data_IF_380791778249
#
_entry.id   IF_380791778249
#
_cell.length_a   1.000
_cell.length_b   1.000
_cell.length_c   1.000
_cell.angle_alpha   90.00
_cell.angle_beta   90.00
_cell.angle_gamma   90.00
#
_symmetry.space_group_name_H-M   'P 1'
#
loop_
_entity.id
_entity.type
_entity.pdbx_description
1 polymer ?
#
# COMPACT_ATOMS: atom_id res chain seq x y z
N UNK A 1 45.08 39.64 -14.83
CA UNK A 1 44.85 38.90 -16.29
C UNK A 1 43.68 38.21 -16.85
N UNK A 2 42.61 38.36 -17.21
CA UNK A 2 42.44 38.66 -18.34
C UNK A 2 41.98 36.95 -18.91
N UNK A 3 40.42 37.10 -19.05
CA UNK A 3 39.59 37.59 -20.21
C UNK A 3 38.36 36.57 -20.41
N UNK A 4 37.51 37.67 -21.02
CA UNK A 4 36.31 37.58 -21.44
C UNK A 4 35.46 36.03 -22.22
N UNK A 5 34.19 35.71 -22.08
CA UNK A 5 33.17 36.64 -22.50
C UNK A 5 31.61 35.72 -22.41
N UNK A 6 30.28 35.85 -22.57
CA UNK A 6 29.56 35.53 -22.84
C UNK A 6 28.63 35.68 -23.89
N UNK A 7 27.78 35.73 -24.68
CA UNK A 7 26.68 34.48 -24.48
C UNK A 7 26.04 34.61 -25.92
N UNK A 8 24.94 33.65 -26.14
CA UNK A 8 23.99 33.36 -27.04
C UNK A 8 22.46 32.86 -27.05
N UNK A 9 22.02 33.96 -26.90
CA UNK A 9 20.16 33.49 -27.06
C UNK A 9 19.66 33.10 -28.49
N UNK A 10 18.97 32.21 -28.64
CA UNK A 10 18.04 32.41 -29.84
C UNK A 10 16.63 31.63 -29.24
N UNK A 11 15.30 32.12 -29.66
CA UNK A 11 14.25 31.85 -29.58
C UNK A 11 13.73 31.96 -30.80
N UNK A 12 12.99 30.86 -31.78
CA UNK A 12 11.83 31.71 -32.31
C UNK A 12 10.62 30.82 -32.60
N UNK A 13 9.48 31.15 -32.61
CA UNK A 13 8.20 30.86 -32.81
C UNK A 13 7.80 30.32 -34.12
N UNK A 14 6.90 29.38 -34.68
CA UNK A 14 6.03 29.26 -35.45
C UNK A 14 4.55 29.25 -35.18
N UNK A 15 3.85 29.83 -35.38
CA UNK A 15 2.04 29.96 -34.98
C UNK A 15 1.33 29.14 -35.90
N UNK A 16 -0.21 28.90 -36.00
CA UNK A 16 -0.83 28.56 -37.11
C UNK A 16 -1.34 27.02 -37.06
N UNK A 17 -2.69 26.95 -36.75
CA UNK A 17 -3.16 27.72 -37.15
C UNK A 17 -4.85 26.88 -36.63
N UNK A 18 -6.05 27.62 -35.83
CA UNK A 18 -7.57 27.42 -36.19
C UNK A 18 -7.94 26.68 -37.66
N UNK A 19 -9.22 25.18 -36.54
CA UNK A 19 -10.19 25.21 -37.20
C UNK A 19 -11.08 24.81 -36.40
N UNK A 20 -12.29 25.64 -36.35
CA UNK A 20 -13.20 25.43 -35.96
C UNK A 20 -14.06 24.29 -37.03
N UNK A 21 -15.15 23.03 -36.74
CA UNK A 21 -16.49 23.15 -37.24
C UNK A 21 -17.84 22.31 -36.19
N UNK A 22 -18.80 22.80 -36.08
CA UNK A 22 -19.65 22.09 -36.03
C UNK A 22 -20.24 21.22 -35.23
N UNK A 23 -20.92 21.33 -34.30
CA UNK A 23 -22.20 20.92 -33.65
C UNK A 23 -22.71 20.54 -34.64
N UNK A 24 -23.84 19.11 -34.46
CA UNK A 24 -25.08 19.30 -34.60
C UNK A 24 -25.69 18.86 -33.31
N UNK A 25 -26.88 19.80 -33.30
CA UNK A 25 -28.01 19.26 -32.27
C UNK A 25 -28.62 18.02 -32.23
N UNK A 26 -29.59 16.89 -31.10
CA UNK A 26 -30.93 16.82 -30.84
C UNK A 26 -30.79 15.12 -31.10
N UNK A 27 -31.13 14.45 -30.51
CA UNK A 27 -32.91 13.98 -30.51
C UNK A 27 -32.92 13.23 -28.77
N UNK A 28 -33.97 13.92 -28.45
CA UNK A 28 -34.40 13.60 -27.68
C UNK A 28 -35.31 12.05 -28.07
N UNK A 29 -35.26 10.84 -27.11
CA UNK A 29 -36.47 9.96 -26.99
C UNK A 29 -36.87 9.95 -25.46
N UNK A 30 -38.18 9.87 -25.12
CA UNK A 30 -38.72 10.25 -24.08
C UNK A 30 -39.20 8.85 -24.03
N UNK A 31 -39.53 8.28 -22.28
CA UNK A 31 -40.01 7.13 -22.14
C UNK A 31 -41.09 6.59 -22.06
N UNK A 32 -41.99 5.70 -21.89
CA UNK A 32 -43.34 5.65 -21.29
C UNK A 32 -42.95 4.35 -20.26
N UNK A 33 -43.97 4.97 -18.98
CA UNK A 33 -44.27 4.34 -17.99
C UNK A 33 -45.30 3.15 -18.00
N UNK A 34 -45.32 2.64 -17.22
CA UNK A 34 -46.32 1.59 -17.35
C UNK A 34 -46.49 0.59 -15.95
N UNK A 35 -46.84 1.18 -14.75
CA UNK A 35 -48.48 0.55 -14.55
C UNK A 35 -48.20 -0.57 -13.76
N UNK A 36 -48.14 -0.34 -12.27
CA UNK A 36 -48.42 -0.81 -11.40
C UNK A 36 -49.30 -2.00 -11.18
N UNK A 37 -49.30 -3.18 -11.46
CA UNK A 37 -50.92 -4.09 -11.01
C UNK A 37 -50.28 -4.67 -9.43
N UNK A 38 -51.16 -4.46 -8.52
CA UNK A 38 -52.13 -4.92 -7.50
C UNK A 38 -52.78 -6.04 -7.73
N UNK A 39 -51.98 -7.20 -7.29
CA UNK A 39 -53.16 -8.59 -6.95
C UNK A 39 -53.27 -8.60 -5.17
N UNK A 40 -54.39 -8.24 -4.71
CA UNK A 40 -54.61 -8.60 -3.66
C UNK A 40 -55.38 -10.30 -3.85
N UNK A 41 -55.16 -10.75 -2.11
CA UNK A 41 -55.97 -11.83 -1.86
C UNK A 41 -56.08 -11.68 -0.28
N UNK A 42 -57.51 -12.06 0.29
CA UNK A 42 -58.51 -11.55 1.31
C UNK A 42 -57.53 -11.69 2.28
N UNK A 43 -58.59 -11.83 3.75
CA UNK A 43 -58.30 -12.25 5.08
C UNK A 43 -58.99 -13.24 5.70
N UNK A 44 -58.40 -13.76 6.81
CA UNK A 44 -58.84 -14.53 7.72
C UNK A 44 -58.11 -16.09 7.97
N UNK A 45 -57.94 -16.28 8.72
CA UNK A 45 -58.71 -16.65 10.27
C UNK A 45 -57.53 -16.49 11.26
N UNK A 46 -57.26 -16.15 12.83
CA UNK A 46 -56.76 -15.80 13.94
C UNK A 46 -56.86 -17.40 14.63
N UNK A 47 -56.47 -17.95 14.80
CA UNK A 47 -56.06 -18.76 15.82
C UNK A 47 -55.10 -19.69 15.41
N UNK A 48 -54.04 -20.16 15.93
CA UNK A 48 -53.47 -20.89 15.92
C UNK A 48 -51.69 -20.23 16.64
N UNK A 49 -52.32 -19.53 17.86
CA UNK A 49 -50.98 -19.21 18.90
C UNK A 49 -51.04 -20.42 19.75
N UNK A 50 -49.81 -20.67 20.35
CA UNK A 50 -49.77 -21.81 21.42
C UNK A 50 -49.63 -22.76 20.90
N UNK A 51 -48.54 -23.32 20.87
CA UNK A 51 -47.52 -24.63 20.89
C UNK A 51 -46.13 -24.74 19.64
N UNK A 52 -44.92 -23.95 20.61
CA UNK A 52 -44.24 -25.21 21.10
C UNK A 52 -43.57 -24.03 21.79
N UNK A 53 -43.50 -23.08 23.23
CA UNK A 53 -42.41 -22.76 23.54
C UNK A 53 -41.98 -23.46 24.83
N UNK A 54 -40.92 -24.33 24.51
CA UNK A 54 -39.81 -25.03 25.25
C UNK A 54 -39.09 -25.83 24.01
N UNK A 55 -37.72 -25.32 24.14
CA UNK A 55 -36.34 -26.11 23.42
C UNK A 55 -35.70 -25.23 22.17
N UNK A 56 -35.25 -24.02 22.33
CA UNK A 56 -34.27 -23.32 22.15
C UNK A 56 -33.09 -23.16 23.28
N UNK A 57 -32.11 -24.21 24.31
CA UNK A 57 -31.27 -24.04 24.93
C UNK A 57 -30.38 -23.98 23.89
N UNK A 58 -29.04 -22.64 23.84
CA UNK A 58 -27.94 -22.92 23.92
C UNK A 58 -27.49 -23.37 22.14
N UNK A 59 -27.41 -22.64 21.26
CA UNK A 59 -26.61 -22.41 20.20
C UNK A 59 -25.97 -21.05 20.32
N UNK A 60 -24.63 -20.39 21.12
CA UNK A 60 -23.90 -19.80 20.87
C UNK A 60 -22.94 -19.93 19.87
N UNK A 61 -24.33 -19.28 18.97
CA UNK A 61 -22.51 -18.44 17.37
C UNK A 61 -22.32 -17.80 17.97
N UNK A 62 -20.84 -17.50 18.01
CA UNK A 62 -19.83 -16.86 18.41
C UNK A 62 -20.17 -15.79 16.85
N UNK A 63 -20.87 -14.84 16.79
CA UNK A 63 -21.05 -13.78 15.81
C UNK A 63 -19.45 -13.31 15.27
N UNK A 64 -19.07 -13.76 14.47
CA UNK A 64 -17.88 -12.90 13.58
C UNK A 64 -18.08 -11.81 13.48
N UNK A 65 -17.64 -10.54 14.19
CA UNK A 65 -17.81 -9.46 14.08
C UNK A 65 -17.49 -9.17 12.94
N UNK A 66 -18.06 -8.79 11.52
CA UNK A 66 -18.00 -8.66 10.46
C UNK A 66 -17.32 -7.06 10.55
N UNK A 67 -16.05 -6.76 10.86
CA UNK A 67 -15.36 -5.65 10.92
C UNK A 67 -15.95 -4.74 9.37
N UNK A 68 -17.32 -3.99 9.03
CA UNK A 68 -17.16 -3.44 8.07
C UNK A 68 -16.07 -2.43 8.35
N UNK A 69 -15.26 -2.52 7.30
CA UNK A 69 -14.20 -1.44 7.22
C UNK A 69 -14.82 -0.38 6.62
N UNK A 70 -15.40 0.81 7.36
CA UNK A 70 -15.75 1.96 7.10
C UNK A 70 -14.43 2.21 5.71
N UNK A 71 -14.55 2.94 4.54
CA UNK A 71 -13.57 3.04 3.57
C UNK A 71 -12.83 4.33 4.31
N UNK A 72 -12.09 4.36 4.10
CA UNK A 72 -10.80 5.59 4.73
C UNK A 72 -10.74 6.91 3.63
N UNK A 73 -11.16 8.24 4.15
CA UNK A 73 -11.11 8.60 3.73
C UNK A 73 -10.02 9.30 2.90
N UNK A 74 -10.31 9.50 1.40
CA UNK A 74 -9.07 9.96 0.56
C UNK A 74 -8.71 11.42 0.39
N UNK A 75 -7.40 11.67 0.39
CA UNK A 75 -7.21 13.05 0.22
C UNK A 75 -7.89 13.94 -1.14
N UNK A 76 -7.78 12.87 -2.08
CA UNK A 76 -8.68 13.13 -3.28
C UNK A 76 -10.67 13.59 -2.66
N UNK A 77 -10.81 13.25 -1.48
CA UNK A 77 -11.89 13.51 -0.92
C UNK A 77 -12.02 15.24 -0.37
N UNK A 78 -10.76 15.96 -0.30
CA UNK A 78 -10.94 17.54 0.23
C UNK A 78 -10.71 17.97 -0.67
N UNK A 79 -11.70 19.24 -0.27
CA UNK A 79 -11.99 20.28 -1.29
C UNK A 79 -10.43 20.88 -1.48
N UNK A 80 -10.54 21.77 -2.63
CA UNK A 80 -9.86 22.84 -2.08
C UNK A 80 -9.59 24.02 -1.11
N UNK A 81 -10.60 24.33 -0.61
CA UNK A 81 -11.01 25.03 0.21
C UNK A 81 -10.45 24.23 1.50
N UNK A 82 -10.32 22.83 1.67
CA UNK A 82 -10.04 22.59 2.66
C UNK A 82 -8.87 22.22 2.65
N UNK A 83 -8.15 22.75 1.84
CA UNK A 83 -6.78 22.37 1.67
C UNK A 83 -5.95 24.02 1.12
N UNK A 84 -6.55 24.63 0.99
CA UNK A 84 -5.68 26.53 0.41
C UNK A 84 -4.87 26.48 2.12
N UNK A 85 -3.69 27.47 1.89
CA UNK A 85 -3.14 27.63 2.81
C UNK A 85 -3.12 26.88 3.95
N UNK A 86 -3.47 25.64 3.78
CA UNK A 86 -3.05 24.48 5.02
C UNK A 86 -1.69 24.15 4.85
N UNK A 87 -1.37 24.11 6.11
CA UNK A 87 -0.27 23.25 6.05
C UNK A 87 -0.83 21.97 6.22
N UNK A 88 0.07 21.11 5.59
CA UNK A 88 -0.24 19.67 5.58
C UNK A 88 0.97 18.57 5.92
N UNK A 89 0.86 17.86 6.90
CA UNK A 89 1.69 16.70 7.26
C UNK A 89 1.77 15.25 6.50
N UNK A 90 2.52 15.36 5.51
CA UNK A 90 2.74 14.20 4.07
C UNK A 90 3.41 12.88 5.11
N UNK A 91 2.85 11.64 5.61
CA UNK A 91 4.26 10.80 5.74
C UNK A 91 4.28 9.44 4.46
N UNK A 92 5.07 9.93 3.82
CA UNK A 92 5.30 9.45 2.23
C UNK A 92 6.73 8.20 2.88
N UNK A 93 6.71 7.11 1.94
CA UNK A 93 7.33 5.96 1.80
C UNK A 93 8.15 6.09 0.66
N UNK A 94 9.65 7.23 1.26
CA UNK A 94 10.40 7.86 0.32
C UNK A 94 12.02 6.93 0.79
N UNK A 95 11.93 5.55 1.38
CA UNK A 95 13.23 4.77 1.69
C UNK A 95 13.44 4.05 0.23
N UNK A 96 14.46 4.71 -0.11
CA UNK A 96 14.92 4.36 -1.42
C UNK A 96 15.89 3.75 -1.66
N UNK A 97 16.77 2.76 -2.32
CA UNK A 97 18.20 2.11 -2.36
C UNK A 97 18.93 3.65 -2.89
N UNK A 98 20.10 3.44 -1.97
CA UNK A 98 21.53 4.39 -2.37
C UNK A 98 22.31 3.65 -2.60
N UNK A 99 23.22 4.08 -3.68
CA UNK A 99 24.55 3.64 -4.02
C UNK A 99 26.18 4.06 -2.93
N UNK A 100 26.98 4.02 -2.62
CA UNK A 100 27.83 4.33 -1.54
C UNK A 100 28.20 5.78 -2.08
N UNK A 101 27.78 6.60 -3.66
CA UNK A 101 28.26 7.69 -3.60
C UNK A 101 26.84 8.13 -2.97
N UNK A 102 25.86 8.18 -2.44
CA UNK A 102 24.56 8.49 -1.85
C UNK A 102 23.67 8.60 -3.45
N UNK A 103 23.88 8.04 -4.26
CA UNK A 103 22.93 8.23 -5.58
C UNK A 103 21.57 7.00 -5.33
N UNK A 104 20.38 7.78 -5.81
CA UNK A 104 19.16 7.26 -6.02
C UNK A 104 19.62 5.85 -7.13
N UNK A 105 19.30 4.53 -6.75
CA UNK A 105 19.80 3.61 -7.52
C UNK A 105 17.86 2.93 -7.59
N UNK A 106 17.29 3.08 -7.26
CA UNK A 106 15.80 3.16 -7.50
C UNK A 106 14.86 4.12 -6.77
N UNK A 107 14.07 4.93 -7.87
CA UNK A 107 13.10 6.15 -7.57
C UNK A 107 11.61 6.11 -7.25
N UNK A 108 11.48 4.90 -7.74
CA UNK A 108 9.99 4.00 -7.71
C UNK A 108 9.21 4.70 -6.93
N UNK A 109 9.94 4.67 -5.42
CA UNK A 109 8.79 4.61 -3.85
C UNK A 109 8.96 6.58 -4.20
N UNK A 110 9.35 7.51 -4.67
CA UNK A 110 9.70 8.79 -4.82
C UNK A 110 8.39 9.20 -6.04
N UNK A 111 9.01 8.64 -7.15
CA UNK A 111 7.78 8.61 -7.99
C UNK A 111 5.86 8.45 -7.52
N UNK A 112 5.92 7.33 -6.25
CA UNK A 112 4.67 7.09 -5.95
C UNK A 112 4.19 7.94 -5.11
N UNK A 113 5.04 8.40 -4.74
CA UNK A 113 4.30 9.57 -3.53
C UNK A 113 4.12 10.92 -4.27
N UNK A 114 4.91 11.21 -5.74
CA UNK A 114 4.19 12.39 -6.59
C UNK A 114 3.03 12.79 -6.84
N UNK A 115 2.33 11.81 -7.29
CA UNK A 115 0.54 12.06 -7.40
C UNK A 115 0.22 12.65 -5.98
N UNK A 116 0.40 12.50 -4.94
CA UNK A 116 -0.70 13.45 -3.55
C UNK A 116 -0.02 14.19 -3.42
N UNK A 117 1.46 14.60 -3.29
CA UNK A 117 2.32 15.82 -3.23
C UNK A 117 1.62 17.09 -4.36
N UNK A 118 1.55 16.30 -5.66
CA UNK A 118 1.28 17.47 -6.64
C UNK A 118 -0.01 17.98 -6.56
N UNK A 119 -1.32 16.56 -6.40
CA UNK A 119 -2.72 17.42 -5.67
C UNK A 119 -2.85 18.23 -4.70
N UNK A 120 -1.68 18.48 -3.89
CA UNK A 120 -1.80 19.28 -2.41
C UNK A 120 -1.36 20.59 -3.53
N UNK A 121 0.08 20.43 -4.12
CA UNK A 121 0.12 21.87 -4.39
C UNK A 121 -0.55 22.08 -5.29
N UNK A 122 -1.01 21.65 -5.93
CA UNK A 122 -2.20 22.02 -7.00
C UNK A 122 -3.55 22.87 -6.37
N UNK A 123 -4.12 22.69 -4.66
CA UNK A 123 -4.70 23.09 -4.25
C UNK A 123 -4.46 24.21 -3.04
N UNK A 124 -3.40 24.29 -3.21
CA UNK A 124 -2.39 25.61 -2.27
C UNK A 124 -2.10 25.05 -1.20
N UNK A 125 -2.07 24.15 -0.60
CA UNK A 125 -1.70 23.81 0.53
C UNK A 125 0.12 23.63 0.57
N UNK A 126 0.38 23.99 2.11
CA UNK A 126 1.83 23.78 1.98
C UNK A 126 2.39 22.49 2.80
N UNK A 127 3.03 22.19 2.12
CA UNK A 127 3.32 20.35 2.09
C UNK A 127 4.46 20.11 3.62
N UNK A 128 4.55 19.46 4.13
CA UNK A 128 5.50 19.09 5.00
C UNK A 128 5.77 17.47 4.48
N UNK A 129 6.48 17.09 3.98
CA UNK A 129 7.05 15.89 3.96
C UNK A 129 8.03 15.29 4.72
N UNK A 130 7.11 13.79 5.40
CA UNK A 130 8.04 12.91 6.91
C UNK A 130 8.33 12.03 6.09
N UNK A 131 9.74 11.43 6.67
CA UNK A 131 9.88 9.83 5.77
C UNK A 131 10.86 8.91 6.72
N UNK A 132 11.28 8.26 6.29
CA UNK A 132 12.18 7.55 7.04
C UNK A 132 13.34 7.13 5.86
N UNK A 133 14.55 7.23 6.24
CA UNK A 133 15.55 6.13 5.07
C UNK A 133 16.67 5.25 5.97
N UNK A 134 16.33 4.11 5.65
CA UNK A 134 17.17 2.90 6.42
C UNK A 134 16.47 2.54 7.79
N UNK A 135 17.59 2.05 8.54
CA UNK A 135 17.45 1.79 9.97
C UNK A 135 18.57 2.20 10.75
N UNK A 136 18.72 3.99 11.06
CA UNK A 136 19.95 4.87 11.88
C UNK A 136 19.52 4.29 13.52
N UNK A 137 20.68 3.87 14.04
CA UNK A 137 21.69 4.10 15.35
C UNK A 137 21.46 4.94 16.02
N UNK A 138 21.10 6.34 15.28
CA UNK A 138 21.45 8.08 15.84
C UNK A 138 21.28 8.74 14.37
N UNK A 139 22.02 9.59 14.92
CA UNK A 139 21.57 11.34 13.81
C UNK A 139 23.17 10.62 12.47
N UNK A 140 23.29 9.97 11.59
CA UNK A 140 23.97 10.15 10.58
C UNK A 140 24.26 10.71 9.04
N UNK A 141 24.74 10.74 8.14
CA UNK A 141 25.17 11.40 7.13
C UNK A 141 24.70 10.71 6.29
N UNK A 142 25.05 9.47 6.10
CA UNK A 142 24.46 8.06 5.26
C UNK A 142 22.93 8.10 5.68
N UNK A 143 21.94 8.05 6.49
CA UNK A 143 20.72 7.69 6.39
C UNK A 143 20.14 9.63 6.07
N UNK A 144 20.65 10.56 6.10
CA UNK A 144 20.08 11.93 5.41
C UNK A 144 19.00 11.80 4.59
N UNK A 145 17.91 12.65 4.41
CA UNK A 145 17.05 12.88 3.09
C UNK A 145 17.76 13.77 2.49
N UNK A 146 19.01 14.40 2.62
CA UNK A 146 19.60 15.47 1.21
C UNK A 146 19.48 14.38 0.15
N UNK A 147 20.05 13.70 -0.13
CA UNK A 147 20.12 13.03 -1.35
C UNK A 147 18.85 12.86 -2.53
N UNK A 148 17.49 12.86 -1.94
CA UNK A 148 16.42 13.23 -2.45
C UNK A 148 15.81 14.22 -2.96
N UNK A 149 16.42 15.47 -2.31
CA UNK A 149 15.77 16.54 -2.73
C UNK A 149 15.97 16.81 -4.21
N UNK A 150 16.85 16.79 -4.96
CA UNK A 150 16.96 17.34 -6.48
C UNK A 150 16.30 16.38 -6.98
N UNK A 151 15.95 14.92 -7.05
CA UNK A 151 15.21 14.54 -7.57
C UNK A 151 13.53 14.70 -7.33
N UNK A 152 13.45 14.62 -6.40
CA UNK A 152 11.82 15.17 -5.70
C UNK A 152 11.53 16.51 -6.09
N UNK A 153 12.53 17.21 -6.35
CA UNK A 153 12.02 19.05 -6.91
C UNK A 153 12.13 18.66 -8.53
N UNK A 154 12.91 17.59 -9.15
CA UNK A 154 12.71 17.43 -10.88
C UNK A 154 11.66 16.95 -10.78
N UNK A 155 11.27 16.13 -10.30
CA UNK A 155 9.69 15.35 -10.50
C UNK A 155 8.58 16.44 -10.32
N UNK A 156 8.82 17.10 -9.19
CA UNK A 156 7.42 17.75 -8.61
C UNK A 156 7.23 19.07 -9.82
N UNK A 157 8.17 19.53 -9.96
CA UNK A 157 8.63 21.00 -11.09
C UNK A 157 8.82 22.11 -10.54
N UNK A 158 9.58 22.30 -9.24
CA UNK A 158 9.34 23.12 -8.02
C UNK A 158 10.69 22.92 -7.32
N UNK A 159 11.06 24.06 -6.42
CA UNK A 159 12.15 23.50 -5.66
C UNK A 159 11.83 23.20 -4.46
N UNK A 160 11.89 22.00 -3.72
CA UNK A 160 11.64 21.38 -2.58
C UNK A 160 12.82 21.97 -1.48
N UNK A 161 12.84 22.26 -0.37
CA UNK A 161 13.36 23.14 0.64
C UNK A 161 13.17 22.24 1.80
N UNK A 162 14.41 21.78 2.19
CA UNK A 162 14.74 20.48 3.05
C UNK A 162 15.04 21.36 4.34
N UNK A 163 14.46 20.78 5.62
CA UNK A 163 15.25 21.21 6.98
C UNK A 163 16.19 20.29 7.22
N UNK A 164 16.98 20.86 8.27
CA UNK A 164 18.29 19.87 8.99
C UNK A 164 17.70 18.74 10.15
N UNK A 165 16.59 19.05 10.40
CA UNK A 165 16.03 18.13 11.42
C UNK A 165 14.46 18.20 11.22
N UNK A 166 13.88 17.10 12.04
CA UNK A 166 12.31 17.26 11.74
C UNK A 166 10.98 17.42 12.74
N UNK A 167 12.43 18.04 14.08
CA UNK A 167 11.45 19.11 14.90
C UNK A 167 12.05 19.99 15.19
N UNK A 168 11.72 21.33 16.19
CA UNK A 168 12.74 22.38 16.39
C UNK A 168 12.29 23.91 16.40
N UNK A 169 12.64 24.60 16.70
CA UNK A 169 12.64 25.64 16.31
C UNK A 169 13.09 26.29 14.85
N UNK A 170 13.70 26.11 14.51
CA UNK A 170 14.03 25.90 13.01
C UNK A 170 13.39 25.49 12.28
N UNK A 171 13.03 24.31 12.12
CA UNK A 171 12.07 23.69 11.63
C UNK A 171 10.81 24.56 11.52
N UNK A 172 10.17 24.84 12.47
CA UNK A 172 9.06 25.65 12.79
C UNK A 172 9.26 27.01 11.76
N UNK A 173 9.96 27.58 12.14
CA UNK A 173 10.67 29.04 11.12
C UNK A 173 10.50 28.22 9.86
N UNK A 174 10.77 27.65 9.50
CA UNK A 174 10.65 27.25 7.93
C UNK A 174 9.19 27.01 7.19
N UNK A 175 8.64 26.39 8.50
CA UNK A 175 7.48 25.64 8.24
C UNK A 175 6.32 27.27 8.01
N UNK A 176 7.17 27.87 8.87
CA UNK A 176 6.06 29.15 8.84
C UNK A 176 6.42 29.82 7.72
N UNK A 177 7.50 29.88 7.47
CA UNK A 177 7.91 30.80 6.04
C UNK A 177 7.82 30.18 4.83
N UNK A 178 7.14 29.10 4.67
CA UNK A 178 6.55 27.85 3.50
C UNK A 178 5.66 28.52 2.63
N UNK A 179 5.93 29.06 1.44
CA UNK A 179 4.74 29.57 0.37
C UNK A 179 3.21 28.79 0.47
N UNK A 180 2.65 29.18 -0.21
CA UNK A 180 0.99 28.33 -0.92
C UNK A 180 1.60 27.22 -2.56
N UNK A 181 1.67 25.90 -1.92
CA UNK A 181 1.87 25.28 -3.44
C UNK A 181 3.93 24.68 -2.41
N UNK A 182 3.87 25.48 -1.64
CA UNK A 182 5.88 24.97 -1.42
C UNK A 182 5.60 23.69 -0.57
N UNK A 183 6.96 23.43 -0.93
CA UNK A 183 7.07 22.08 -0.05
C UNK A 183 8.42 21.74 0.50
N UNK A 184 8.18 21.41 1.99
CA UNK A 184 9.58 21.28 2.73
C UNK A 184 9.78 19.57 3.62
N UNK A 185 10.87 18.81 2.81
CA UNK A 185 11.22 17.77 3.62
C UNK A 185 11.86 17.98 4.59
N UNK A 186 11.29 17.25 5.66
CA UNK A 186 11.64 17.15 7.19
C UNK A 186 13.03 16.24 6.94
N UNK A 187 13.67 16.53 8.04
CA UNK A 187 15.10 15.37 8.36
C UNK A 187 14.44 13.52 8.49
N UNK A 188 15.30 12.50 8.51
CA UNK A 188 14.87 11.22 8.93
C UNK A 188 13.96 11.38 9.79
N UNK A 189 13.25 10.65 10.27
CA UNK A 189 12.40 10.56 11.67
C UNK A 189 12.43 9.66 12.43
N UNK A 190 13.83 8.89 11.89
CA UNK A 190 14.28 7.73 12.82
C UNK A 190 15.65 8.01 13.52
N UNK A 191 16.07 9.63 12.85
CA UNK A 191 16.84 9.55 13.81
C UNK A 191 16.79 10.06 15.19
N UNK A 192 15.34 10.04 15.87
CA UNK A 192 14.65 10.08 16.85
C UNK A 192 13.94 8.49 17.37
N UNK A 193 14.94 8.26 18.63
CA UNK A 193 14.17 6.57 18.48
C UNK A 193 12.91 6.61 19.13
N UNK A 194 12.22 7.98 19.83
CA UNK A 194 10.91 8.00 19.82
C UNK A 194 9.92 7.73 18.95
N UNK A 195 10.33 7.65 17.23
CA UNK A 195 9.69 7.39 16.28
C UNK A 195 9.05 6.02 16.62
N UNK A 196 9.95 5.20 16.30
CA UNK A 196 9.82 3.67 16.55
C UNK A 196 8.97 3.29 17.91
N UNK A 197 8.92 4.00 19.11
CA UNK A 197 8.54 3.62 20.57
C UNK A 197 6.93 4.40 20.12
N UNK A 198 6.44 5.24 19.27
CA UNK A 198 4.97 5.95 19.11
C UNK A 198 5.06 7.09 20.24
N UNK A 199 6.11 7.62 20.78
CA UNK A 199 6.16 8.38 21.70
C UNK A 199 5.17 9.78 21.93
N UNK A 200 4.25 9.65 22.44
CA UNK A 200 3.23 10.72 22.63
C UNK A 200 3.80 12.11 22.11
N UNK A 201 5.15 12.54 23.29
CA UNK A 201 5.64 13.89 23.11
C UNK A 201 6.29 14.54 21.60
N UNK A 202 7.17 13.37 21.31
CA UNK A 202 7.59 13.25 20.11
C UNK A 202 6.56 13.15 18.90
N UNK A 203 4.93 12.55 18.60
CA UNK A 203 4.10 13.04 17.72
C UNK A 203 3.57 14.61 18.07
N UNK A 204 3.13 15.25 18.87
CA UNK A 204 3.13 16.04 19.17
C UNK A 204 3.95 16.81 19.24
N UNK A 205 5.19 16.97 18.91
CA UNK A 205 5.82 17.90 18.15
C UNK A 205 6.00 18.23 16.80
N UNK A 206 5.09 16.53 16.16
CA UNK A 206 5.77 16.59 14.63
C UNK A 206 4.39 17.32 14.18
N UNK A 207 3.31 16.82 14.96
CA UNK A 207 1.87 17.34 14.67
C UNK A 207 1.76 18.65 14.89
N UNK A 208 2.49 19.94 15.87
CA UNK A 208 2.39 21.03 15.90
C UNK A 208 2.44 21.66 14.83
N UNK A 209 3.88 20.60 13.71
CA UNK A 209 4.24 21.79 12.33
C UNK A 209 2.88 21.79 11.21
N UNK A 210 1.93 21.03 11.65
CA UNK A 210 0.56 20.84 10.54
C UNK A 210 -0.45 21.20 11.25
N UNK A 211 -2.10 21.63 10.29
CA UNK A 211 -3.19 21.42 10.53
C UNK A 211 -4.27 19.81 9.90
N UNK A 212 -3.02 19.72 9.45
CA UNK A 212 -4.14 17.75 8.84
C UNK A 212 -2.91 16.95 8.24
N UNK A 213 -3.74 15.82 8.28
CA UNK A 213 -2.42 14.74 8.27
C UNK A 213 -2.67 13.90 6.90
N UNK A 214 -1.54 13.71 6.20
CA UNK A 214 -1.75 12.48 5.19
C UNK A 214 -1.06 11.68 4.97
N UNK A 215 -1.33 10.23 5.40
CA UNK A 215 -0.41 9.19 5.41
C UNK A 215 -0.96 8.32 3.73
N UNK A 216 0.44 8.70 3.02
CA UNK A 216 0.68 7.90 2.07
C UNK A 216 1.65 6.82 1.76
N UNK A 217 2.20 6.22 3.11
CA UNK A 217 3.05 5.38 3.20
C UNK A 217 2.51 4.07 3.70
N UNK A 218 1.97 3.33 2.66
CA UNK A 218 1.23 2.14 3.11
C UNK A 218 2.35 0.96 3.83
N UNK A 219 3.45 1.00 3.31
CA UNK A 219 4.72 0.09 3.45
C UNK A 219 5.40 0.34 5.29
N UNK A 220 4.93 1.50 5.57
CA UNK A 220 5.06 1.94 7.33
C UNK A 220 3.45 1.95 8.07
N UNK A 221 2.56 1.61 8.00
CA UNK A 221 1.31 1.68 8.18
C UNK A 221 1.28 0.43 9.50
N UNK A 222 1.65 -0.59 8.95
CA UNK A 222 1.64 -1.63 9.76
C UNK A 222 2.05 -1.71 10.97
N UNK A 223 3.00 -0.69 11.14
CA UNK A 223 3.67 -0.37 12.59
C UNK A 223 3.09 0.81 12.78
N UNK A 224 2.79 0.75 14.55
CA UNK A 224 2.46 2.00 15.22
C UNK A 224 3.73 2.87 15.33
N UNK A 225 4.02 3.87 14.78
CA UNK A 225 4.98 4.90 15.22
C UNK A 225 4.44 5.73 14.81
N UNK A 226 5.35 7.25 15.90
CA UNK A 226 4.42 8.72 15.77
C UNK A 226 4.27 9.26 14.40
N UNK A 227 5.26 8.79 13.51
CA UNK A 227 5.00 9.93 12.27
C UNK A 227 3.63 8.71 11.47
N UNK A 228 3.52 7.79 11.95
CA UNK A 228 2.47 6.86 11.19
C UNK A 228 0.98 6.79 11.97
N UNK A 229 1.24 6.92 13.25
CA UNK A 229 0.06 6.63 13.71
C UNK A 229 -0.38 7.39 15.07
N UNK A 230 1.19 7.87 15.78
CA UNK A 230 1.13 9.03 16.70
C UNK A 230 0.33 9.86 16.00
N UNK A 231 0.97 10.79 15.69
CA UNK A 231 0.50 12.53 14.81
C UNK A 231 -0.99 12.59 14.58
N UNK A 232 -1.95 11.33 14.27
CA UNK A 232 -3.11 11.13 13.32
C UNK A 232 -4.19 11.22 15.06
N UNK A 233 -3.52 11.31 16.35
CA UNK A 233 -4.08 12.02 17.46
C UNK A 233 -4.49 13.05 17.82
N UNK A 234 -3.26 14.02 17.72
CA UNK A 234 -3.10 14.98 16.93
C UNK A 234 -3.55 16.26 15.74
N UNK A 235 -3.80 15.53 14.50
CA UNK A 235 -3.63 16.09 13.40
C UNK A 235 -5.13 15.47 12.47
N UNK A 236 -6.22 16.73 12.35
CA UNK A 236 -7.88 16.22 12.27
C UNK A 236 -7.66 17.35 10.88
N UNK A 237 -8.41 16.89 9.39
CA UNK A 237 -8.58 15.35 9.67
C UNK A 237 -7.33 14.94 9.01
N UNK A 238 -7.43 13.43 9.67
CA UNK A 238 -6.11 12.11 9.00
C UNK A 238 -6.56 11.58 8.25
N UNK A 239 -6.56 11.52 6.37
CA UNK A 239 -6.62 10.98 5.46
C UNK A 239 -5.75 9.94 4.79
N UNK A 240 -6.47 8.94 3.67
CA UNK A 240 -4.99 8.35 3.27
C UNK A 240 -4.91 9.60 1.84
N UNK A 241 -3.25 9.41 1.39
CA UNK A 241 -2.90 9.88 0.36
C UNK A 241 -3.19 8.90 -1.26
N UNK A 242 -3.08 9.08 -2.42
CA UNK A 242 -3.31 8.32 -2.76
C UNK A 242 -2.79 6.83 -3.42
N UNK A 243 -1.56 6.88 -3.28
CA UNK A 243 -0.37 5.71 -2.83
C UNK A 243 -1.05 5.03 -1.69
N UNK A 244 -1.62 5.25 -0.74
CA UNK A 244 -2.14 4.34 0.28
C UNK A 244 -3.49 4.32 -0.15
N UNK A 245 -4.61 5.03 -0.37
CA UNK A 245 -5.49 4.77 -1.06
C UNK A 245 -5.46 3.38 -2.15
N UNK A 246 -4.84 3.52 -2.67
CA UNK A 246 -4.72 2.60 -4.05
C UNK A 246 -4.46 0.97 -3.45
N UNK A 247 -3.59 0.92 -2.58
CA UNK A 247 -3.02 0.00 -1.64
C UNK A 247 -4.35 -0.84 -1.53
N UNK A 248 -5.05 0.04 0.14
CA UNK A 248 -6.52 -0.48 0.39
C UNK A 248 -7.25 -0.97 -0.63
N UNK A 249 -7.76 -0.38 -1.57
CA UNK A 249 -8.29 -0.79 -2.47
C UNK A 249 -8.35 -1.89 -2.96
N UNK A 250 -6.94 -2.48 -3.53
CA UNK A 250 -6.37 -3.52 -4.22
C UNK A 250 -6.44 -4.55 -3.45
N UNK A 251 -6.34 -4.34 -2.16
CA UNK A 251 -5.99 -4.98 -0.64
C UNK A 251 -7.28 -5.88 -0.30
N UNK A 252 -8.67 -4.55 -0.22
CA UNK A 252 -9.86 -4.88 0.51
C UNK A 252 -10.66 -5.20 -1.15
N UNK A 253 -10.25 -5.07 -2.23
CA UNK A 253 -10.93 -5.87 -3.27
C UNK A 253 -10.69 -7.43 -3.94
N UNK A 254 -9.47 -7.63 -3.78
CA UNK A 254 -8.39 -9.02 -3.61
C UNK A 254 -9.31 -10.06 -2.75
N UNK A 255 -9.09 -9.62 -1.44
CA UNK A 255 -9.27 -10.22 -0.53
C UNK A 255 -11.12 -10.32 0.22
N UNK A 256 -11.79 -9.59 -0.06
CA UNK A 256 -12.80 -9.41 0.63
C UNK A 256 -14.08 -9.60 -0.41
N UNK A 257 -14.11 -9.44 -1.55
CA UNK A 257 -15.04 -9.65 -2.37
C UNK A 257 -14.38 -9.85 -4.38
N UNK A 258 -13.25 -10.86 -4.15
CA UNK A 258 -12.42 -11.08 -5.56
C UNK A 258 -13.38 -11.33 -6.90
N UNK A 259 -12.86 -11.11 -7.75
CA UNK A 259 -13.29 -11.82 -9.25
C UNK A 259 -13.00 -13.26 -9.40
N UNK A 260 -13.91 -14.19 -9.49
CA UNK A 260 -13.50 -15.75 -10.02
C UNK A 260 -13.37 -16.12 -10.82
N UNK A 261 -12.64 -17.01 -11.61
CA UNK A 261 -11.85 -17.59 -10.44
C UNK A 261 -10.68 -16.51 -9.80
N UNK A 262 -10.42 -16.59 -8.69
CA UNK A 262 -9.51 -16.17 -7.95
C UNK A 262 -8.46 -17.24 -7.56
N UNK A 263 -7.38 -16.75 -8.32
CA UNK A 263 -5.75 -17.54 -8.00
C UNK A 263 -4.69 -16.20 -7.20
N UNK A 264 -3.98 -17.24 -6.82
CA UNK A 264 -3.24 -16.77 -6.09
C UNK A 264 -1.95 -17.21 -5.82
N UNK A 265 -0.55 -16.59 -6.05
CA UNK A 265 0.61 -17.34 -6.20
C UNK A 265 1.62 -17.08 -5.26
N UNK A 266 2.33 -18.01 -4.08
CA UNK A 266 2.68 -17.58 -3.26
C UNK A 266 4.15 -18.39 -3.07
N UNK A 267 5.12 -17.43 -2.88
CA UNK A 267 6.97 -18.26 -3.39
C UNK A 267 7.48 -17.41 -1.82
N UNK A 268 8.37 -18.14 -1.91
CA UNK A 268 9.43 -17.76 -0.82
C UNK A 268 10.25 -19.50 -0.72
N UNK A 269 11.29 -19.20 0.33
CA UNK A 269 12.24 -19.90 0.65
C UNK A 269 11.67 -20.88 2.14
N UNK A 270 11.23 -20.18 2.69
CA UNK A 270 10.69 -20.73 3.77
C UNK A 270 8.61 -20.73 3.74
N UNK A 271 8.12 -21.58 3.90
CA UNK A 271 6.71 -21.91 4.88
C UNK A 271 6.73 -21.21 5.64
N UNK A 272 7.52 -21.17 7.05
CA UNK A 272 7.19 -20.58 8.01
C UNK A 272 6.86 -19.43 8.04
N UNK A 273 7.54 -18.33 6.94
CA UNK A 273 7.39 -17.45 6.70
C UNK A 273 6.06 -16.35 5.83
N UNK A 274 5.34 -17.75 5.40
CA UNK A 274 3.87 -17.49 4.54
C UNK A 274 2.65 -18.43 5.44
N UNK A 275 3.06 -18.70 6.41
CA UNK A 275 1.41 -19.90 7.21
C UNK A 275 0.49 -18.37 7.34
N UNK A 276 0.56 -17.69 7.83
CA UNK A 276 -0.74 -16.74 7.95
C UNK A 276 -1.54 -16.18 6.43
N UNK A 277 -0.42 -16.02 5.03
CA UNK A 277 -0.73 -15.55 4.64
C UNK A 277 -1.59 -16.43 3.70
N UNK A 278 -0.96 -18.12 3.65
CA UNK A 278 -1.57 -19.05 2.91
C UNK A 278 -2.82 -19.59 3.47
N UNK A 279 -2.87 -19.29 4.92
CA UNK A 279 -4.32 -19.70 5.75
C UNK A 279 -5.09 -18.55 5.34
N UNK A 280 -4.75 -17.34 5.37
CA UNK A 280 -6.15 -16.26 4.90
C UNK A 280 -6.57 -16.74 3.34
N UNK A 281 -5.76 -17.05 2.19
CA UNK A 281 -6.21 -17.16 1.06
C UNK A 281 -6.86 -18.42 0.85
N UNK A 282 -6.33 -19.49 1.59
CA UNK A 282 -7.00 -20.36 1.62
C UNK A 282 -8.85 -20.74 1.47
N UNK A 283 -8.94 -19.30 2.92
CA UNK A 283 -10.61 -19.01 2.85
C UNK A 283 -11.09 -18.29 1.80
N UNK A 284 -10.53 -17.81 0.86
CA UNK A 284 -10.85 -16.42 -0.60
C UNK A 284 -10.88 -17.53 -1.61
N UNK A 285 -9.64 -17.86 -2.15
CA UNK A 285 -8.89 -18.12 -3.39
C UNK A 285 -9.31 -19.18 -3.75
N UNK A 286 -9.77 -19.63 -5.15
CA UNK A 286 -10.01 -20.41 -5.79
C UNK A 286 -9.09 -21.66 -6.09
N UNK A 287 -7.94 -21.01 -6.37
CA UNK A 287 -6.46 -21.90 -6.80
C UNK A 287 -5.52 -20.95 -6.10
N UNK A 288 -4.59 -21.57 -5.36
CA UNK A 288 -3.51 -21.77 -4.65
C UNK A 288 -2.01 -22.44 -5.15
N UNK A 289 -1.56 -21.37 -5.81
CA UNK A 289 0.01 -21.62 -6.29
C UNK A 289 0.86 -21.46 -5.95
N UNK A 290 1.89 -22.54 -5.40
CA UNK A 290 2.76 -22.26 -4.63
C UNK A 290 4.61 -22.46 -5.47
N UNK A 291 5.10 -21.80 -4.79
CA UNK A 291 6.86 -21.64 -5.81
C UNK A 291 7.66 -21.14 -4.36
N UNK A 292 8.95 -21.08 -5.83
CA UNK A 292 10.24 -21.40 -4.75
C UNK A 292 10.35 -22.25 -3.46
N UNK A 293 11.55 -22.12 -2.95
CA UNK A 293 12.29 -23.36 -1.89
C UNK A 293 11.13 -23.76 -0.64
N UNK A 294 10.05 -23.23 -0.96
CA UNK A 294 9.23 -23.75 0.30
C UNK A 294 8.33 -25.08 -0.07
N UNK A 295 8.07 -24.53 -1.38
CA UNK A 295 7.34 -26.30 -2.63
C UNK A 295 7.88 -27.95 -1.61
N UNK A 296 9.34 -27.77 -1.36
CA UNK A 296 10.38 -28.51 -1.03
C UNK A 296 9.51 -29.26 -0.06
N UNK A 297 9.22 -28.42 1.22
CA UNK A 297 8.55 -28.96 2.30
C UNK A 297 7.43 -29.68 2.40
N UNK A 298 6.37 -29.05 1.44
CA UNK A 298 5.21 -29.60 0.64
C UNK A 298 5.33 -31.39 0.24
N UNK A 299 6.92 -31.46 -0.73
CA UNK A 299 6.91 -32.67 -1.57
C UNK A 299 7.15 -33.64 -0.45
N UNK A 300 7.88 -32.97 0.52
CA UNK A 300 8.38 -33.97 1.92
C UNK A 300 7.72 -34.36 2.48
N UNK A 301 6.62 -33.60 2.81
CA UNK A 301 4.93 -33.94 3.49
C UNK A 301 4.59 -34.83 2.70
N UNK A 302 4.57 -34.95 1.38
CA UNK A 302 3.55 -36.01 0.59
C UNK A 302 4.93 -37.29 0.43
N UNK A 303 5.57 -37.66 1.21
CA UNK A 303 6.64 -38.72 1.21
C UNK A 303 7.60 -38.69 -0.39
N UNK A 304 7.64 -37.40 -0.69
CA UNK A 304 8.47 -37.29 -2.40
C UNK A 304 9.70 -36.99 -1.78
N UNK A 305 10.53 -37.23 -2.40
CA UNK A 305 12.37 -37.18 -2.31
C UNK A 305 12.60 -36.27 -2.70
N UNK A 306 13.55 -35.36 -1.88
CA UNK A 306 14.28 -33.37 -2.16
C UNK A 306 15.43 -33.51 -2.36
N UNK A 307 16.39 -34.36 -1.95
CA UNK A 307 17.66 -34.49 -2.24
C UNK A 307 17.96 -33.33 -1.15
N UNK A 308 19.07 -32.13 -1.46
CA UNK A 308 19.58 -31.21 -0.95
C UNK A 308 18.38 -30.05 -0.83
N UNK A 309 17.46 -30.06 -1.48
CA UNK A 309 16.62 -28.94 -1.36
C UNK A 309 16.28 -28.16 -0.22
N UNK A 310 15.63 -26.74 0.05
CA UNK A 310 15.28 -26.56 1.28
C UNK A 310 13.67 -27.23 2.09
N UNK A 311 14.21 -27.77 3.52
CA UNK A 311 13.01 -28.30 4.14
C UNK A 311 13.29 -27.53 5.64
N UNK A 312 11.86 -27.25 5.47
CA UNK A 312 11.47 -26.81 6.98
C UNK A 312 11.49 -28.62 7.70
N UNK A 313 11.97 -29.26 8.72
CA UNK A 313 11.56 -30.46 9.10
C UNK A 313 10.47 -30.51 10.12
N UNK A 314 10.63 -29.33 10.72
CA UNK A 314 9.75 -28.88 12.04
C UNK A 314 8.47 -28.28 11.60
N UNK A 315 8.14 -28.19 10.29
CA UNK A 315 6.81 -27.71 9.41
C UNK A 315 5.91 -28.62 8.23
N UNK A 316 6.47 -30.26 8.41
CA UNK A 316 6.06 -31.28 7.63
C UNK A 316 4.78 -31.43 7.92
N UNK A 317 4.06 -31.22 9.52
CA UNK A 317 2.39 -31.61 9.59
C UNK A 317 1.96 -30.69 9.16
N UNK A 318 2.25 -29.06 9.21
CA UNK A 318 1.86 -27.91 8.96
C UNK A 318 1.44 -28.01 7.63
N UNK A 319 2.71 -28.31 7.09
CA UNK A 319 2.32 -28.38 4.93
C UNK A 319 1.38 -29.61 5.15
N UNK A 320 0.90 -30.83 5.78
CA UNK A 320 0.23 -31.69 5.30
C UNK A 320 -1.19 -31.19 6.05
N UNK A 321 -1.14 -30.18 7.06
CA UNK A 321 -2.16 -29.28 7.42
C UNK A 321 -3.18 -29.01 6.28
N UNK A 322 -2.14 -28.25 5.53
CA UNK A 322 -2.76 -27.19 4.66
C UNK A 322 -2.60 -27.69 3.63
N UNK A 323 -2.35 -29.20 2.92
CA UNK A 323 -2.83 -29.58 2.06
C UNK A 323 -4.61 -30.18 2.07
N UNK A 324 -4.21 -30.99 3.25
CA UNK A 324 -5.80 -31.09 3.68
C UNK A 324 -7.24 -29.90 4.07
N UNK A 325 -6.56 -28.74 4.23
CA UNK A 325 -7.37 -27.71 4.67
C UNK A 325 -7.89 -27.08 2.95
N UNK A 326 -6.93 -27.41 2.07
CA UNK A 326 -6.95 -26.45 1.10
C UNK A 326 -8.37 -27.54 0.28
N UNK A 327 -7.87 -28.93 0.06
CA UNK A 327 -9.00 -30.00 -0.14
C UNK A 327 -10.15 -29.74 0.23
N UNK A 328 -10.27 -29.85 1.66
CA UNK A 328 -11.72 -29.51 2.69
C UNK A 328 -12.45 -28.01 2.41
N UNK A 329 -11.50 -27.31 1.58
CA UNK A 329 -12.54 -25.94 1.01
C UNK A 329 -12.65 -26.08 0.15
N UNK A 330 -12.29 -26.95 -1.30
CA UNK A 330 -12.34 -27.24 -2.69
C UNK A 330 -11.53 -26.04 -3.33
N UNK A 331 -10.12 -25.95 -2.41
CA UNK A 331 -9.29 -24.77 -3.19
C UNK A 331 -8.42 -25.88 -4.14
N UNK A 332 -8.06 -25.66 -5.53
CA UNK A 332 -7.34 -26.32 -6.19
C UNK A 332 -5.69 -25.67 -5.71
N UNK A 333 -5.28 -26.50 -5.19
CA UNK A 333 -3.63 -25.95 -4.42
C UNK A 333 -2.50 -27.05 -5.18
N UNK A 334 -1.97 -26.24 -6.13
CA UNK A 334 -1.29 -26.05 -7.24
C UNK A 334 0.22 -26.31 -7.01
N UNK A 335 0.98 -27.64 -6.63
CA UNK A 335 2.35 -27.40 -6.53
C UNK A 335 3.23 -27.63 -7.73
N UNK A 336 4.65 -26.94 -8.57
CA UNK A 336 5.31 -27.29 -9.92
C UNK A 336 5.36 -28.96 -9.97
N UNK A 337 5.08 -29.76 -11.12
CA UNK A 337 5.01 -30.74 -11.78
C UNK A 337 6.64 -30.81 -11.80
N UNK A 338 7.13 -30.34 -12.21
CA UNK A 338 8.87 -30.23 -12.26
C UNK A 338 9.44 -29.23 -11.63
N UNK A 339 10.66 -29.16 -11.51
CA UNK A 339 11.80 -28.16 -10.84
C UNK A 339 12.95 -28.17 -11.59
N UNK A 340 13.77 -27.46 -12.10
CA UNK A 340 14.84 -27.53 -12.43
C UNK A 340 16.42 -27.67 -10.92
N UNK A 341 16.65 -28.65 -11.22
CA UNK A 341 17.72 -28.55 -10.37
C UNK A 341 19.04 -28.53 -10.47
N UNK A 342 19.79 -28.29 -9.50
CA UNK A 342 21.49 -27.97 -9.57
C UNK A 342 22.10 -28.43 -8.77
N UNK A 343 23.64 -28.95 -9.44
CA UNK A 343 24.71 -29.57 -8.47
C UNK A 343 25.43 -28.44 -7.24
N UNK A 344 25.22 -27.38 -7.43
CA UNK A 344 25.59 -26.15 -6.05
C UNK A 344 24.96 -25.29 -6.31
N UNK A 345 24.51 -24.19 -5.83
CA UNK A 345 24.06 -22.69 -5.52
C UNK A 345 24.78 -22.06 -6.31
N UNK A 346 24.77 -21.64 -7.62
CA UNK A 346 26.19 -20.46 -8.59
C UNK A 346 25.75 -20.57 -9.57
N UNK A 347 26.01 -19.08 -9.94
CA UNK A 347 25.97 -18.67 -12.05
C UNK A 347 25.53 -19.96 -12.60
N UNK A 348 26.90 -20.25 -12.28
CA UNK A 348 27.45 -21.52 -13.26
C UNK A 348 27.48 -22.84 -12.91
N UNK A 349 26.38 -22.91 -12.23
CA UNK A 349 25.66 -24.48 -11.65
C UNK A 349 25.52 -25.63 -12.89
N UNK A 350 25.71 -26.66 -13.29
CA UNK A 350 24.87 -27.68 -13.98
C UNK A 350 23.63 -27.89 -13.47
N UNK A 351 22.46 -27.62 -14.26
CA UNK A 351 21.16 -27.40 -14.28
C UNK A 351 20.64 -28.83 -15.10
N UNK A 352 19.95 -29.32 -14.39
CA UNK A 352 18.96 -30.27 -15.12
C UNK A 352 17.20 -30.34 -14.94
N UNK A 353 16.24 -30.59 -16.03
CA UNK A 353 14.88 -30.31 -15.18
C UNK A 353 14.05 -31.57 -14.85
N UNK A 354 13.80 -31.97 -13.68
CA UNK A 354 13.37 -32.87 -13.01
C UNK A 354 12.38 -32.89 -12.69
N UNK A 355 11.67 -33.77 -13.15
CA UNK A 355 9.63 -34.37 -13.50
C UNK A 355 9.40 -35.12 -11.86
N UNK A 356 8.45 -34.55 -11.01
CA UNK A 356 8.26 -35.46 -10.49
C UNK A 356 7.43 -37.11 -10.45
N UNK A 357 6.95 -36.73 -11.73
CA UNK A 357 6.16 -38.35 -12.27
C UNK A 357 6.80 -39.32 -12.35
N UNK A 358 8.15 -39.01 -12.55
CA UNK A 358 8.88 -40.37 -12.53
C UNK A 358 9.74 -40.84 -11.30
N UNK A 359 8.79 -41.27 -10.77
CA UNK A 359 8.93 -42.01 -8.83
C UNK A 359 7.65 -42.88 -8.40
N UNK A 360 7.12 -42.84 -9.72
CA UNK A 360 5.74 -43.75 -9.40
C UNK A 360 5.90 -45.32 -9.45
#
# INVERSE_FOLDING_TARGET
MASATAPTTLSLVKTAASSSLSSPRASFLRMPTSASRRLGFSAADPLLTCHVASRLSSIKTKGTRAVVSMAKKSVGELSGADLKGKKVFVRADLNVPLDDNQNITDDTRIRAAVPTIKHLIQNGAKVILSSHLGRPKGVTPKFSLAPLVPRLSELLGIQVVKADDCIGPEVEKLVASLPEGGVLLLENVRFYKEEEKNDPEFAKKLASLADLYVNDAFGTAHRAHASTEGVTKYLKPSVAGFLLQKELDYLVGAVSSPKRPFAAIVGGSKVSSKIGVIESLLETCDILLLGGGMIFTFYKAQGISVGSSLVEEDKLDLATTLLAKAKAKGVNLLLPSDVVIADKFAPDANSKVCFLNSYK
#
